data_IF_079611489485
#
_entry.id   IF_079611489485
#
_cell.length_a   1.000
_cell.length_b   1.000
_cell.length_c   1.000
_cell.angle_alpha   90.00
_cell.angle_beta   90.00
_cell.angle_gamma   90.00
#
_symmetry.space_group_name_H-M   'P 1'
#
loop_
_entity.id
_entity.type
_entity.pdbx_description
1 polymer ?
#
# COMPACT_ATOMS: atom_id res chain seq x y z
N UNK A 1 -13.20 56.05 36.78
CA UNK A 1 -12.58 54.70 37.20
C UNK A 1 -13.54 53.44 35.91
N UNK A 2 -14.21 53.58 35.58
CA UNK A 2 -14.92 53.11 34.68
C UNK A 2 -14.96 53.23 33.06
N UNK A 3 -13.95 53.57 32.47
CA UNK A 3 -14.28 54.09 30.85
C UNK A 3 -13.10 53.32 30.37
N UNK A 4 -12.57 52.50 30.70
CA UNK A 4 -11.14 51.99 30.25
C UNK A 4 -11.64 50.19 30.47
N UNK A 5 -12.54 49.81 31.03
CA UNK A 5 -13.06 48.72 31.18
C UNK A 5 -13.93 48.03 29.52
N UNK A 6 -14.53 48.70 28.72
CA UNK A 6 -15.09 48.26 27.96
C UNK A 6 -14.12 48.07 26.35
N UNK A 7 -13.15 49.03 25.96
CA UNK A 7 -12.43 48.78 25.24
C UNK A 7 -11.47 47.36 24.93
N UNK A 8 -11.25 46.86 26.38
CA UNK A 8 -10.55 45.15 26.98
C UNK A 8 -11.37 44.15 26.98
N UNK A 9 -12.94 44.33 27.37
CA UNK A 9 -13.91 43.41 26.86
C UNK A 9 -13.89 42.89 25.65
N UNK A 10 -14.45 43.95 24.42
CA UNK A 10 -14.74 44.07 23.19
C UNK A 10 -12.92 43.18 22.25
N UNK A 11 -11.93 43.81 23.10
CA UNK A 11 -10.57 43.16 22.33
C UNK A 11 -10.31 40.71 22.94
N UNK A 12 -10.87 41.22 24.05
CA UNK A 12 -11.29 39.89 24.39
C UNK A 12 -11.89 39.00 23.95
N UNK A 13 -13.28 39.82 23.15
CA UNK A 13 -14.44 38.88 22.60
C UNK A 13 -13.85 38.44 21.11
N UNK A 14 -12.92 39.72 20.43
CA UNK A 14 -12.54 39.57 19.26
C UNK A 14 -11.46 38.04 19.15
N UNK A 15 -10.31 38.33 20.12
CA UNK A 15 -9.50 36.99 20.43
C UNK A 15 -10.07 36.41 20.34
N UNK A 16 -11.02 35.46 21.08
CA UNK A 16 -12.21 34.45 21.33
C UNK A 16 -12.97 34.16 20.34
N UNK A 17 -13.55 34.99 19.18
CA UNK A 17 -13.92 34.92 17.86
C UNK A 17 -12.99 34.26 17.34
N UNK A 18 -11.64 34.27 17.32
CA UNK A 18 -10.48 33.77 16.39
C UNK A 18 -9.65 32.56 16.87
N UNK A 19 -10.20 32.03 17.99
CA UNK A 19 -9.28 31.05 18.95
C UNK A 19 -10.84 29.68 18.41
N UNK A 20 -11.53 29.70 17.38
CA UNK A 20 -12.47 28.52 17.52
C UNK A 20 -12.58 28.43 16.21
N UNK A 21 -11.33 28.14 15.15
CA UNK A 21 -11.15 27.68 14.33
C UNK A 21 -12.01 25.78 14.36
N UNK A 22 -12.63 25.44 13.97
CA UNK A 22 -12.90 24.15 14.21
C UNK A 22 -11.72 23.62 13.45
N UNK A 23 -10.72 22.72 13.76
CA UNK A 23 -9.46 22.29 13.49
C UNK A 23 -10.13 20.81 13.05
N UNK A 24 -11.11 20.56 12.26
CA UNK A 24 -12.15 19.97 11.34
C UNK A 24 -12.04 19.44 10.49
N UNK A 25 -11.72 20.63 9.40
CA UNK A 25 -11.47 21.20 8.56
C UNK A 25 -10.08 20.42 7.37
N UNK A 26 -9.83 19.13 8.16
CA UNK A 26 -9.16 18.44 6.91
C UNK A 26 -10.18 17.53 7.01
N UNK A 27 -10.61 17.34 5.88
CA UNK A 27 -10.65 16.00 4.83
C UNK A 27 -9.75 15.74 5.20
N UNK A 28 -9.75 14.28 5.68
CA UNK A 28 -8.52 12.87 5.19
C UNK A 28 -8.43 12.95 3.87
N UNK A 29 -7.09 13.54 3.45
CA UNK A 29 -7.25 13.19 1.81
C UNK A 29 -6.88 11.37 2.03
N UNK A 30 -6.77 10.15 2.81
CA UNK A 30 -6.64 9.12 3.36
C UNK A 30 -7.66 8.67 3.03
N UNK A 31 -9.04 8.75 2.82
CA UNK A 31 -10.31 7.76 2.95
C UNK A 31 -10.61 7.72 1.45
N UNK A 32 -10.17 8.30 0.51
CA UNK A 32 -10.33 8.02 -1.45
C UNK A 32 -8.92 6.66 -1.37
N UNK A 33 -7.71 6.13 -0.82
CA UNK A 33 -7.21 4.94 -1.14
C UNK A 33 -6.90 3.89 0.30
N UNK A 34 -8.30 3.92 0.16
CA UNK A 34 -8.17 2.19 1.41
C UNK A 34 -7.95 0.66 0.09
N UNK A 35 -7.24 0.46 0.20
CA UNK A 35 -6.69 -1.18 -0.30
C UNK A 35 -7.46 -2.02 0.84
N UNK A 36 -8.33 -2.61 0.36
CA UNK A 36 -8.40 -3.76 0.99
C UNK A 36 -7.72 -5.32 0.55
N UNK A 37 -6.64 -5.51 1.81
CA UNK A 37 -6.31 -7.03 1.41
C UNK A 37 -6.42 -8.02 2.13
N UNK A 38 -6.37 -8.99 1.05
CA UNK A 38 -6.69 -10.49 1.76
C UNK A 38 -5.69 -11.08 1.61
N UNK A 39 -5.60 -12.19 2.09
CA UNK A 39 -4.52 -13.58 1.73
C UNK A 39 -4.80 -15.08 1.35
N UNK A 40 -3.64 -15.42 0.07
CA UNK A 40 -3.89 -16.82 -0.67
C UNK A 40 -2.80 -17.70 -0.07
N UNK A 41 -3.01 -18.48 0.36
CA UNK A 41 -1.62 -19.75 1.10
C UNK A 41 -2.32 -21.09 -0.26
N UNK A 42 -0.64 -21.17 -0.30
CA UNK A 42 -0.48 -22.36 -1.42
C UNK A 42 0.33 -23.36 0.03
N UNK A 43 1.28 -24.59 -0.63
CA UNK A 43 1.77 -25.36 -0.15
C UNK A 43 3.26 -24.42 0.36
N UNK A 44 3.27 -23.46 -0.78
CA UNK A 44 4.87 -23.10 -0.49
C UNK A 44 4.94 -21.18 -0.48
N UNK A 45 3.81 -21.00 -0.35
CA UNK A 45 3.46 -19.64 -0.30
C UNK A 45 2.20 -18.83 0.67
N UNK A 46 2.80 -17.84 0.95
CA UNK A 46 1.71 -16.49 1.65
C UNK A 46 1.91 -15.82 0.52
N UNK A 47 0.34 -15.42 0.09
CA UNK A 47 0.29 -14.32 -1.29
C UNK A 47 -1.18 -13.66 -0.55
N UNK A 48 -0.28 -11.99 -0.14
CA UNK A 48 -1.06 -10.67 -0.08
C UNK A 48 -1.64 -10.15 -1.18
N UNK A 49 -2.83 -9.82 -1.32
CA UNK A 49 -3.32 -9.55 -2.80
C UNK A 49 -4.52 -8.53 -2.61
N UNK A 50 -4.56 -7.86 -3.28
CA UNK A 50 -5.60 -6.75 -2.88
C UNK A 50 -6.97 -6.67 -3.59
N UNK A 51 -8.17 -7.28 -3.09
CA UNK A 51 -9.27 -7.56 -3.32
C UNK A 51 -10.27 -6.37 -4.18
N UNK A 52 -10.10 -5.30 -4.05
CA UNK A 52 -10.28 -4.24 -4.51
C UNK A 52 -8.85 -2.92 -3.93
N UNK A 53 -9.30 -1.58 -4.63
CA UNK A 53 -8.73 -0.56 -4.35
C UNK A 53 -10.10 0.63 -4.58
N UNK A 54 -10.38 1.13 -3.64
CA UNK A 54 -11.16 2.50 -3.49
C UNK A 54 -10.58 3.44 -4.49
N UNK A 55 -11.69 4.00 -5.01
CA UNK A 55 -11.35 5.21 -6.10
C UNK A 55 -10.30 4.95 -7.20
N UNK A 56 -9.89 3.89 -7.34
CA UNK A 56 -8.86 3.18 -8.57
C UNK A 56 -9.66 1.79 -9.36
N UNK A 57 -10.05 2.15 -10.05
CA UNK A 57 -11.29 1.44 -11.31
C UNK A 57 -9.86 0.79 -11.65
N UNK A 58 -8.83 0.97 -12.07
CA UNK A 58 -7.98 0.14 -13.08
C UNK A 58 -6.73 -0.66 -12.43
N UNK A 59 -7.24 -0.95 -11.18
CA UNK A 59 -6.53 -1.32 -9.85
C UNK A 59 -6.19 -3.09 -10.60
N UNK A 60 -4.98 -3.48 -10.50
CA UNK A 60 -4.69 -4.67 -10.93
C UNK A 60 -4.83 -5.86 -9.37
N UNK A 61 -6.09 -6.50 -9.82
CA UNK A 61 -6.73 -6.40 -8.06
C UNK A 61 -7.37 -8.25 -8.18
N UNK A 62 -8.05 -8.52 -6.93
CA UNK A 62 -9.01 -9.88 -6.84
C UNK A 62 -8.21 -10.97 -7.21
N UNK A 63 -8.88 -11.80 -6.65
CA UNK A 63 -8.44 -13.22 -6.03
C UNK A 63 -7.76 -14.07 -7.66
N UNK A 64 -8.63 -13.70 -8.90
CA UNK A 64 -7.80 -14.40 -10.25
C UNK A 64 -6.15 -13.98 -10.35
N UNK A 65 -5.97 -12.44 -10.11
CA UNK A 65 -4.59 -12.15 -9.97
C UNK A 65 -4.02 -13.41 -9.06
N UNK A 66 -4.29 -13.20 -8.02
CA UNK A 66 -3.55 -13.74 -6.78
C UNK A 66 -3.52 -14.94 -7.15
N UNK A 67 -4.09 -16.16 -7.87
CA UNK A 67 -3.91 -17.31 -8.09
C UNK A 67 -3.62 -17.70 -9.08
N UNK A 68 -3.69 -16.95 -10.64
CA UNK A 68 -2.75 -16.49 -11.57
C UNK A 68 -0.87 -16.91 -10.90
N UNK A 69 -0.90 -15.86 -9.72
CA UNK A 69 0.41 -15.55 -9.70
C UNK A 69 0.86 -16.85 -8.61
N UNK A 70 -0.22 -17.01 -7.52
CA UNK A 70 0.27 -18.54 -7.40
C UNK A 70 0.61 -19.64 -7.59
N UNK A 71 -0.06 -20.04 -9.37
CA UNK A 71 0.36 -21.08 -10.22
C UNK A 71 2.07 -21.17 -10.65
N UNK A 72 2.01 -19.68 -11.09
CA UNK A 72 3.33 -19.14 -11.81
C UNK A 72 4.38 -19.51 -10.91
N UNK A 73 4.31 -19.21 -9.68
CA UNK A 73 5.47 -19.12 -8.26
C UNK A 73 5.46 -20.29 -7.58
N UNK A 74 4.44 -21.13 -7.24
CA UNK A 74 4.61 -22.93 -7.30
C UNK A 74 5.19 -23.42 -8.31
N UNK A 75 5.03 -22.93 -9.33
CA UNK A 75 5.98 -23.35 -10.78
C UNK A 75 7.03 -23.10 -10.66
N UNK A 76 8.01 -21.89 -10.27
CA UNK A 76 8.97 -21.47 -10.10
C UNK A 76 9.63 -22.26 -9.11
N UNK A 77 8.99 -22.67 -7.89
CA UNK A 77 9.68 -22.78 -6.99
C UNK A 77 10.22 -24.56 -7.18
N UNK A 78 8.98 -25.41 -7.83
CA UNK A 78 9.32 -26.59 -7.83
C UNK A 78 10.75 -26.71 -9.60
N UNK A 79 10.68 -25.94 -10.01
CA UNK A 79 11.92 -25.48 -11.17
C UNK A 79 13.14 -25.25 -10.52
N UNK A 80 13.50 -24.87 -9.02
CA UNK A 80 14.36 -24.03 -8.23
C UNK A 80 14.73 -25.71 -7.49
N UNK A 81 13.24 -25.90 -6.87
CA UNK A 81 13.93 -27.52 -6.20
C UNK A 81 14.79 -28.50 -6.92
N UNK A 82 14.13 -28.62 -7.94
CA UNK A 82 14.65 -29.50 -9.46
C UNK A 82 16.15 -29.07 -9.62
N UNK A 83 15.96 -28.32 -9.70
CA UNK A 83 17.92 -27.62 -10.13
C UNK A 83 18.51 -27.50 -9.23
N UNK A 84 18.12 -27.18 -8.33
CA UNK A 84 19.27 -27.25 -7.25
C UNK A 84 19.18 -28.01 -6.07
N UNK A 85 18.42 -29.50 -6.15
CA UNK A 85 18.42 -30.31 -5.47
C UNK A 85 18.45 -30.47 -4.03
N UNK A 86 17.65 -28.77 -3.14
CA UNK A 86 17.48 -28.30 -1.90
C UNK A 86 15.94 -28.01 -2.15
N UNK A 87 15.42 -28.06 -0.56
CA UNK A 87 14.29 -27.01 -0.43
C UNK A 87 14.70 -26.03 0.11
N UNK A 88 13.60 -24.93 -0.26
CA UNK A 88 13.82 -23.68 0.07
C UNK A 88 12.86 -23.83 1.09
N UNK A 89 13.29 -22.52 1.83
CA UNK A 89 12.94 -21.89 3.12
C UNK A 89 11.41 -21.91 2.81
N UNK A 90 9.76 -22.46 3.74
CA UNK A 90 8.74 -22.06 3.63
C UNK A 90 7.97 -21.78 4.31
N UNK A 91 6.68 -20.96 4.70
CA UNK A 91 5.89 -20.44 3.50
C UNK A 91 7.18 -19.36 3.18
N UNK A 92 7.25 -18.94 1.88
CA UNK A 92 7.83 -17.33 0.96
C UNK A 92 6.83 -16.61 1.16
N UNK A 93 6.69 -15.12 1.75
CA UNK A 93 5.37 -14.01 1.44
C UNK A 93 6.00 -13.53 0.51
N UNK A 94 4.29 -13.16 -0.09
CA UNK A 94 4.96 -12.42 -1.47
C UNK A 94 3.40 -11.45 -0.94
N UNK A 95 3.76 -10.07 -1.77
CA UNK A 95 2.78 -9.06 -2.03
C UNK A 95 2.79 -8.49 -3.14
N UNK A 96 1.80 -8.67 -3.72
CA UNK A 96 1.09 -8.07 -4.63
C UNK A 96 0.32 -6.64 -4.86
N UNK A 97 1.11 -5.43 -5.09
CA UNK A 97 0.62 -4.28 -5.02
C UNK A 97 -0.23 -3.56 -6.29
N UNK A 98 -1.43 -3.73 -5.98
CA UNK A 98 -2.49 -3.23 -7.17
C UNK A 98 -2.00 -2.56 -7.71
N UNK A 99 -0.96 -1.47 -7.70
CA UNK A 99 -0.70 0.15 -8.34
C UNK A 99 0.67 0.64 -8.35
N UNK A 100 1.09 1.41 -8.99
CA UNK A 100 2.52 2.02 -9.21
C UNK A 100 2.64 2.88 -7.86
N UNK A 101 1.40 3.33 -7.73
CA UNK A 101 1.76 4.32 -6.46
C UNK A 101 1.85 3.66 -4.91
N UNK A 102 0.80 2.58 -5.12
CA UNK A 102 1.13 1.99 -3.43
C UNK A 102 2.53 0.98 -4.06
N UNK A 103 3.23 0.92 -4.87
CA UNK A 103 4.50 0.35 -4.93
C UNK A 103 5.31 0.96 -4.21
N UNK A 104 5.46 1.87 -5.20
CA UNK A 104 6.40 3.45 -4.44
C UNK A 104 6.57 3.51 -2.90
N UNK A 105 5.29 3.56 -2.42
CA UNK A 105 5.39 3.88 -0.95
C UNK A 105 6.00 3.01 -0.24
N UNK A 106 6.65 1.79 -0.84
CA UNK A 106 7.45 0.18 -0.38
C UNK A 106 9.04 0.56 -0.77
N UNK A 107 8.70 0.93 -2.16
CA UNK A 107 10.28 1.21 -2.77
C UNK A 107 10.31 2.41 -3.44
N UNK A 108 10.67 3.84 -2.68
CA UNK A 108 10.61 4.99 -3.61
C UNK A 108 11.60 5.10 -4.70
N UNK A 109 12.60 4.11 -4.73
CA UNK A 109 13.57 4.09 -5.93
C UNK A 109 13.11 3.41 -7.03
N UNK A 110 11.74 3.16 -7.00
CA UNK A 110 11.41 2.51 -8.50
C UNK A 110 10.74 3.40 -9.17
N UNK A 111 10.24 4.25 -8.77
CA UNK A 111 10.14 5.94 -8.97
C UNK A 111 10.79 6.22 -10.39
N UNK A 112 12.42 5.77 -10.15
CA UNK A 112 14.04 6.41 -10.45
C UNK A 112 13.91 5.32 -11.74
N UNK A 113 13.75 3.94 -11.23
CA UNK A 113 14.47 3.13 -12.26
C UNK A 113 13.33 2.28 -12.89
N UNK A 114 12.75 2.19 -14.20
CA UNK A 114 12.14 1.77 -15.06
C UNK A 114 12.76 0.02 -14.84
N UNK A 115 11.71 -0.56 -14.68
CA UNK A 115 11.81 -2.15 -14.92
C UNK A 115 11.91 -2.86 -13.81
N UNK A 116 12.41 -2.30 -12.84
CA UNK A 116 12.13 -2.74 -11.33
C UNK A 116 10.32 -3.17 -10.63
N UNK A 117 9.97 -4.66 -11.35
CA UNK A 117 9.02 -5.42 -10.91
C UNK A 117 8.28 -5.77 -10.14
N UNK A 118 9.62 -6.25 -8.76
CA UNK A 118 9.86 -6.73 -7.87
C UNK A 118 11.05 -6.58 -6.99
N UNK A 119 11.10 -6.56 -5.74
CA UNK A 119 11.58 -6.41 -4.34
C UNK A 119 12.03 -6.91 -3.09
N UNK A 120 12.90 -7.69 -2.85
CA UNK A 120 12.65 -8.30 -1.02
C UNK A 120 12.61 -6.77 -0.37
N UNK A 121 11.56 -7.23 0.56
CA UNK A 121 11.93 -6.32 1.68
C UNK A 121 12.50 -7.00 2.87
N UNK A 122 13.29 -6.75 2.96
CA UNK A 122 14.67 -7.49 4.27
C UNK A 122 13.66 -7.44 5.66
N UNK A 123 13.38 -5.88 5.69
CA UNK A 123 12.09 -5.79 7.12
C UNK A 123 10.97 -7.01 7.16
N UNK A 124 10.79 -7.38 6.18
CA UNK A 124 9.10 -7.97 6.75
C UNK A 124 9.46 -9.16 6.24
N UNK A 125 10.49 -9.94 5.79
CA UNK A 125 10.61 -11.25 4.94
C UNK A 125 9.38 -11.61 3.67
N UNK A 126 9.38 -10.46 3.38
CA UNK A 126 8.62 -10.40 1.87
C UNK A 126 9.23 -10.13 0.60
N UNK A 127 8.44 -10.86 -0.36
CA UNK A 127 8.78 -10.21 -1.85
C UNK A 127 7.66 -9.23 -2.50
N UNK A 128 8.02 -8.14 -2.47
CA UNK A 128 7.07 -7.11 -3.04
C UNK A 128 6.53 -6.63 -4.54
N UNK A 129 6.03 -6.79 -4.87
CA UNK A 129 5.44 -7.31 -6.49
C UNK A 129 4.67 -6.38 -7.22
N UNK A 130 5.55 -5.52 -7.89
CA UNK A 130 4.46 -4.22 -8.47
C UNK A 130 3.73 -4.67 -9.87
N UNK A 131 2.06 -5.29 -9.72
CA UNK A 131 1.21 -5.95 -10.59
C UNK A 131 1.55 -4.92 -11.71
N UNK A 132 1.21 -3.75 -11.92
CA UNK A 132 0.64 -3.18 -12.81
C UNK A 132 1.97 -2.74 -14.08
N UNK A 133 3.50 -2.91 -13.51
CA UNK A 133 4.60 -3.30 -14.26
C UNK A 133 4.77 -5.05 -14.97
N UNK A 134 3.87 -5.57 -14.39
CA UNK A 134 4.36 -7.09 -14.88
C UNK A 134 2.76 -7.54 -16.06
N UNK A 135 2.22 -7.19 -15.82
CA UNK A 135 1.03 -6.89 -17.03
C UNK A 135 1.85 -6.48 -18.54
N UNK A 136 2.83 -5.72 -17.81
CA UNK A 136 3.72 -4.71 -19.79
C UNK A 136 4.35 -6.15 -20.24
N UNK A 137 4.29 -7.47 -19.03
CA UNK A 137 5.29 -8.16 -19.37
C UNK A 137 5.05 -9.65 -20.21
N UNK A 138 3.70 -9.89 -20.07
CA UNK A 138 3.13 -10.84 -20.62
C UNK A 138 2.16 -10.01 -21.90
#
# INVERSE_FOLDING_TARGET
>A
MRKRIIPLLFTIALLSLLLVRPTYAQEPFDELFTIDWEELKTDNFIIVYADSVAGVPDCVCGVDEAEFYAGFIDGVYNDLVDIFDTELETPINLRLFPTEQSYYEVNPIAQRIPGVVAHALNNREEIAIALTRTQALS
#
